data_IF_414196108412
#
_entry.id   IF_414196108412
#
_cell.length_a   1.000
_cell.length_b   1.000
_cell.length_c   1.000
_cell.angle_alpha   90.00
_cell.angle_beta   90.00
_cell.angle_gamma   90.00
#
_symmetry.space_group_name_H-M   'P 1'
#
loop_
_entity.id
_entity.type
_entity.pdbx_description
1 polymer ?
#
# COMPACT_ATOMS: atom_id res chain seq x y z
N UNK A 1 17.94 4.41 -24.89
CA UNK A 1 17.87 5.76 -23.23
C UNK A 1 19.30 5.65 -23.11
N UNK A 2 19.56 6.77 -22.30
CA UNK A 2 20.70 7.44 -21.33
C UNK A 2 19.89 8.10 -20.05
N UNK A 3 20.15 7.03 -18.79
CA UNK A 3 19.62 7.91 -17.64
C UNK A 3 20.78 8.94 -16.90
N UNK A 4 20.85 9.87 -16.57
CA UNK A 4 21.89 10.61 -15.82
C UNK A 4 21.37 10.89 -14.29
N UNK A 5 22.31 10.43 -13.28
CA UNK A 5 21.79 10.48 -12.05
C UNK A 5 22.69 11.71 -11.23
N UNK A 6 22.79 12.65 -10.58
CA UNK A 6 23.62 13.52 -10.05
C UNK A 6 25.09 13.05 -8.99
N UNK A 7 24.29 11.97 -8.31
CA UNK A 7 24.99 11.54 -7.35
C UNK A 7 24.55 10.09 -7.46
N UNK A 8 24.44 9.29 -6.24
CA UNK A 8 24.37 7.99 -6.02
C UNK A 8 23.12 7.57 -6.86
N UNK A 9 22.68 6.09 -7.11
CA UNK A 9 21.17 5.35 -7.28
C UNK A 9 20.51 5.76 -6.06
N UNK A 10 19.33 6.03 -6.04
CA UNK A 10 18.47 5.74 -4.93
C UNK A 10 18.57 6.82 -4.29
N UNK A 11 19.83 7.51 -3.86
CA UNK A 11 20.06 8.50 -3.23
C UNK A 11 19.47 9.67 -1.76
N UNK A 12 18.52 10.00 -3.43
CA UNK A 12 17.04 10.77 -2.82
C UNK A 12 16.01 10.40 -2.23
N UNK A 13 15.11 10.65 -2.35
CA UNK A 13 13.86 10.65 -1.67
C UNK A 13 13.51 8.91 -1.61
N UNK A 14 14.22 8.34 -2.98
CA UNK A 14 13.98 6.57 -2.82
C UNK A 14 14.40 5.94 -1.76
N UNK A 15 15.61 6.17 -1.28
CA UNK A 15 16.24 5.33 0.09
C UNK A 15 15.24 5.95 1.50
N UNK A 16 15.06 6.94 1.36
CA UNK A 16 14.38 7.18 2.22
C UNK A 16 12.71 7.54 2.61
N UNK A 17 12.21 6.45 1.90
CA UNK A 17 11.01 5.87 2.57
C UNK A 17 10.63 5.05 3.57
N UNK A 18 9.13 4.93 3.60
CA UNK A 18 8.62 3.95 4.85
C UNK A 18 8.95 2.82 4.43
N UNK A 19 9.72 2.05 2.96
CA UNK A 19 9.38 1.33 2.59
C UNK A 19 8.69 0.35 2.67
N UNK A 20 7.43 0.94 2.36
CA UNK A 20 6.30 0.05 2.20
C UNK A 20 5.70 0.02 0.73
N UNK A 21 5.17 -1.15 -0.29
CA UNK A 21 4.81 -1.18 -1.02
C UNK A 21 2.97 -1.18 -0.22
N UNK A 22 2.04 -0.17 -0.61
CA UNK A 22 1.10 0.14 -0.08
C UNK A 22 0.14 0.78 -0.91
N UNK A 23 -1.35 0.00 -1.00
CA UNK A 23 -2.33 0.90 -1.11
C UNK A 23 -2.88 2.28 -0.94
N UNK A 24 -2.42 2.51 0.70
CA UNK A 24 -2.37 3.78 1.73
C UNK A 24 -3.71 3.83 2.00
N UNK A 25 -3.87 2.85 3.07
CA UNK A 25 -5.58 2.68 3.54
C UNK A 25 -6.21 4.15 4.05
N UNK A 26 -5.25 5.14 4.11
CA UNK A 26 -5.48 6.49 4.82
C UNK A 26 -6.31 7.27 3.83
N UNK A 27 -6.00 7.22 2.43
CA UNK A 27 -6.39 7.87 1.25
C UNK A 27 -7.44 7.61 1.02
N UNK A 28 -8.25 6.04 1.49
CA UNK A 28 -9.50 6.33 1.55
C UNK A 28 -10.68 7.71 1.77
N UNK A 29 -10.02 7.97 3.03
CA UNK A 29 -10.65 8.54 3.55
C UNK A 29 -11.25 10.37 2.25
N UNK A 30 -9.98 10.32 1.72
CA UNK A 30 -9.97 11.55 0.84
C UNK A 30 -10.62 10.92 -0.49
N UNK A 31 -11.14 9.97 -0.59
CA UNK A 31 -12.04 9.17 -1.98
C UNK A 31 -10.65 9.28 -2.87
N UNK A 32 -9.64 9.19 -2.64
CA UNK A 32 -8.42 8.51 -3.88
C UNK A 32 -8.42 7.16 -4.25
N UNK A 33 -9.66 6.83 -4.82
CA UNK A 33 -9.68 5.63 -4.87
C UNK A 33 -9.20 4.99 -6.00
N UNK A 34 -9.12 5.95 -7.20
CA UNK A 34 -8.27 6.01 -8.03
C UNK A 34 -6.51 5.01 -7.80
N UNK A 35 -6.04 5.99 -7.10
CA UNK A 35 -4.90 5.98 -6.43
C UNK A 35 -4.85 5.10 -5.68
N UNK A 36 -5.48 4.74 -4.77
CA UNK A 36 -5.57 3.21 -3.96
C UNK A 36 -6.22 1.78 -4.70
N UNK A 37 -6.59 1.79 -5.80
CA UNK A 37 -6.66 0.83 -6.78
C UNK A 37 -5.86 0.17 -7.32
N UNK A 38 -5.21 1.46 -7.99
CA UNK A 38 -3.98 1.12 -8.65
C UNK A 38 -2.61 0.77 -8.11
N UNK A 39 -2.74 1.42 -6.92
CA UNK A 39 -0.83 1.07 -5.71
C UNK A 39 -1.68 -0.51 -5.07
N UNK A 40 -2.78 -0.71 -5.38
CA UNK A 40 -3.53 -2.10 -4.84
C UNK A 40 -2.93 -3.36 -5.56
N UNK A 41 -3.24 -2.68 -6.96
CA UNK A 41 -3.19 -3.53 -8.18
C UNK A 41 -1.14 -4.01 -8.28
N UNK A 42 -0.95 -2.87 -8.51
CA UNK A 42 0.81 -2.95 -8.53
C UNK A 42 1.14 -3.58 -7.72
N UNK A 43 0.99 -3.83 -5.84
CA UNK A 43 1.45 -4.33 -5.05
C UNK A 43 1.53 -6.05 -5.17
N UNK A 44 0.75 -6.56 -6.17
CA UNK A 44 0.87 -7.72 -6.69
C UNK A 44 1.84 -7.93 -7.80
N UNK A 45 1.55 -7.00 -8.54
CA UNK A 45 2.84 -7.06 -10.05
C UNK A 45 4.45 -6.97 -9.53
N UNK A 46 4.35 -6.04 -8.45
CA UNK A 46 5.71 -5.81 -7.76
C UNK A 46 6.07 -6.91 -6.87
N UNK A 47 5.33 -7.77 -6.19
CA UNK A 47 5.58 -8.81 -5.31
C UNK A 47 6.24 -10.11 -5.87
N UNK A 48 5.32 -10.07 -7.04
CA UNK A 48 5.84 -11.08 -8.22
C UNK A 48 6.94 -10.52 -8.94
N UNK A 49 7.43 -9.81 -9.60
CA UNK A 49 8.69 -8.97 -10.34
C UNK A 49 9.88 -8.95 -9.56
N UNK A 50 9.81 -8.85 -7.91
CA UNK A 50 11.02 -8.60 -7.37
C UNK A 50 10.99 -9.36 -5.90
N UNK A 51 10.59 -10.75 -6.03
CA UNK A 51 9.88 -11.01 -4.70
C UNK A 51 11.34 -11.45 -3.81
N UNK A 52 12.75 -11.20 -3.90
CA UNK A 52 14.23 -10.99 -3.38
C UNK A 52 14.37 -9.79 -2.49
N UNK A 53 13.48 -9.22 -3.06
CA UNK A 53 13.49 -7.87 -2.05
C UNK A 53 11.93 -7.26 -1.28
N UNK A 54 10.71 -7.95 -2.15
CA UNK A 54 9.57 -7.62 -1.89
C UNK A 54 8.61 -8.94 -1.19
N UNK A 55 8.18 -8.65 0.12
CA UNK A 55 7.64 -9.90 1.21
C UNK A 55 6.34 -9.44 1.61
N UNK A 56 4.93 -10.26 1.87
CA UNK A 56 3.85 -10.01 2.82
C UNK A 56 4.43 -9.16 3.98
N UNK A 57 3.54 -8.39 4.31
CA UNK A 57 4.05 -7.94 5.50
C UNK A 57 2.38 -7.59 6.66
N UNK A 58 2.25 -7.90 7.50
CA UNK A 58 0.62 -8.03 7.96
C UNK A 58 1.18 -6.41 9.31
N UNK A 59 -0.02 -5.51 8.99
CA UNK A 59 0.04 -4.47 9.87
C UNK A 59 -1.57 -4.56 10.94
N UNK A 60 -0.87 -4.16 12.15
CA UNK A 60 -2.11 -4.41 13.14
C UNK A 60 -2.31 -2.96 13.49
N UNK A 61 -3.89 -2.44 13.53
CA UNK A 61 -4.56 -1.13 13.54
C UNK A 61 -4.88 -1.16 14.88
N UNK A 62 -4.50 -0.50 15.90
CA UNK A 62 -5.20 -0.36 17.29
C UNK A 62 -6.68 0.27 16.87
N UNK A 63 -7.64 -0.46 17.61
CA UNK A 63 -8.96 0.26 17.51
C UNK A 63 -9.07 1.67 18.54
N UNK A 64 -9.08 3.19 18.34
CA UNK A 64 -9.76 3.60 18.84
C UNK A 64 -10.84 4.70 18.33
N UNK A 65 -12.52 4.26 19.59
CA UNK A 65 -13.19 4.27 18.70
C UNK A 65 -13.46 6.46 19.15
N UNK A 66 -12.92 7.07 19.52
CA UNK A 66 -12.53 8.57 19.41
C UNK A 66 -12.13 9.19 18.24
N UNK A 67 -11.35 8.16 17.64
CA UNK A 67 -10.57 8.79 16.15
C UNK A 67 -11.26 8.06 15.33
N UNK A 68 -11.85 7.24 15.00
CA UNK A 68 -12.63 6.15 13.72
C UNK A 68 -13.85 5.53 14.52
N UNK A 69 -15.82 5.40 14.03
CA UNK A 69 -16.45 4.06 14.63
C UNK A 69 -15.29 2.78 14.04
N UNK A 70 -15.51 1.83 14.73
CA UNK A 70 -15.78 0.59 14.34
C UNK A 70 -16.30 -0.24 12.61
N UNK A 71 -17.49 0.89 12.87
CA UNK A 71 -18.16 0.70 11.25
C UNK A 71 -17.50 1.42 10.35
N UNK A 72 -16.60 1.95 10.19
CA UNK A 72 -15.90 3.00 8.93
C UNK A 72 -14.55 2.54 8.85
N UNK A 73 -13.99 2.31 10.43
CA UNK A 73 -12.85 1.12 10.04
C UNK A 73 -13.35 0.16 8.99
N UNK A 74 -13.95 -0.73 9.37
CA UNK A 74 -14.47 -1.91 8.93
C UNK A 74 -14.95 -2.13 7.47
N UNK A 75 -15.66 -0.99 7.03
CA UNK A 75 -16.24 -0.30 5.91
C UNK A 75 -14.62 -0.14 4.63
N UNK A 76 -13.42 0.50 5.21
CA UNK A 76 -12.59 0.95 4.79
C UNK A 76 -11.42 -0.05 4.34
N UNK A 77 -11.55 -1.21 5.58
CA UNK A 77 -10.75 -2.53 5.36
C UNK A 77 -11.49 -3.26 4.28
N UNK A 78 -12.86 -3.04 4.01
CA UNK A 78 -13.64 -4.13 3.04
C UNK A 78 -12.90 -3.54 1.35
N UNK A 79 -13.21 -2.22 1.42
CA UNK A 79 -13.03 -1.61 0.45
C UNK A 79 -11.31 -1.78 0.03
N UNK A 80 -10.54 -1.91 0.96
CA UNK A 80 -9.20 -2.18 0.64
C UNK A 80 -8.79 -3.57 0.57
N UNK A 81 -9.49 -4.35 0.99
CA UNK A 81 -9.45 -5.79 -0.02
C UNK A 81 -10.20 -5.71 -1.35
N UNK A 82 -10.86 -4.98 -1.76
CA UNK A 82 -11.28 -5.74 -2.79
C UNK A 82 -11.47 -4.55 -4.23
N UNK A 83 -11.12 -3.50 -3.79
CA UNK A 83 -10.47 -2.85 -5.03
C UNK A 83 -9.35 -3.04 -6.05
N UNK A 84 -8.72 -3.75 -5.47
CA UNK A 84 -6.90 -3.94 -6.05
C UNK A 84 -7.63 -5.67 -6.51
N UNK A 85 -8.04 -6.36 -6.54
CA UNK A 85 -8.61 -7.95 -7.08
C UNK A 85 -7.39 -8.49 -6.60
N UNK A 86 -6.87 -8.95 -4.75
CA UNK A 86 -6.03 -9.25 -4.78
C UNK A 86 -5.91 -10.83 -4.98
N UNK A 87 -4.55 -11.32 -5.05
CA UNK A 87 -4.32 -12.63 -5.62
C UNK A 87 -4.00 -13.49 -4.58
N UNK A 88 -2.44 -12.98 -4.02
CA UNK A 88 -1.60 -13.70 -3.44
C UNK A 88 -1.65 -13.20 -1.66
N UNK A 89 -2.10 -12.46 -1.26
CA UNK A 89 -2.16 -11.74 -0.19
C UNK A 89 -3.11 -12.09 0.74
N UNK A 90 -3.15 -12.03 1.87
CA UNK A 90 -4.15 -12.36 2.63
C UNK A 90 -4.72 -11.25 3.01
N UNK A 91 -6.40 -11.28 3.15
CA UNK A 91 -7.65 -10.52 3.26
C UNK A 91 -7.18 -10.43 5.10
N UNK A 92 -8.25 -8.84 5.39
CA UNK A 92 -8.06 -8.46 6.71
C UNK A 92 -8.61 -9.46 7.10
N UNK A 93 -8.31 -10.09 8.63
CA UNK A 93 -8.61 -10.47 9.68
C UNK A 93 -9.68 -9.68 10.86
#
# INVERSE_FOLDING_TARGET
VILCEKDDLAEGTSSRSGKLVHGGLRYLEYYEFRLVREALIEREVLLESAPHIIWPMRFVLPHSPDDRPAWLVRLGLFLYDHLGGRKRLPGTR
#
